data_IF_084327748032
#
_entry.id   IF_084327748032
#
_cell.length_a   1.000
_cell.length_b   1.000
_cell.length_c   1.000
_cell.angle_alpha   90.00
_cell.angle_beta   90.00
_cell.angle_gamma   90.00
#
_symmetry.space_group_name_H-M   'P 1'
#
loop_
_entity.id
_entity.type
_entity.pdbx_description
1 polymer ?
#
# COMPACT_ATOMS: atom_id res chain seq x y z
N UNK A 1 -0.15 -30.12 1.64
CA UNK A 1 -0.04 -29.01 -0.15
C UNK A 1 -1.79 -28.50 0.33
N UNK A 2 -2.24 -27.10 0.76
CA UNK A 2 -3.79 -27.17 -0.18
C UNK A 2 -4.00 -26.70 -1.12
N UNK A 3 -4.69 -27.76 -1.95
CA UNK A 3 -4.53 -27.70 -3.58
C UNK A 3 -5.70 -26.19 -3.33
N UNK A 4 -5.09 -24.65 -4.37
CA UNK A 4 -5.75 -23.66 -4.48
C UNK A 4 -7.01 -24.01 -5.45
N UNK A 5 -8.04 -24.01 -4.92
CA UNK A 5 -9.00 -24.47 -5.93
C UNK A 5 -9.90 -22.98 -6.46
N UNK A 6 -9.03 -22.60 -7.85
CA UNK A 6 -9.36 -21.02 -8.02
C UNK A 6 -10.68 -21.43 -8.28
N UNK A 7 -11.80 -20.40 -8.28
CA UNK A 7 -13.40 -20.28 -9.03
C UNK A 7 -12.85 -20.28 -10.14
N UNK A 8 -13.65 -21.29 -11.45
CA UNK A 8 -13.57 -20.85 -12.71
C UNK A 8 -14.84 -20.65 -12.94
N UNK A 9 -14.90 -19.48 -14.05
CA UNK A 9 -16.44 -18.84 -14.55
C UNK A 9 -16.29 -19.13 -15.91
N UNK A 10 -16.70 -19.72 -15.81
CA UNK A 10 -17.59 -19.95 -17.84
C UNK A 10 -18.21 -18.79 -18.33
N UNK A 11 -17.61 -17.98 -19.45
CA UNK A 11 -18.59 -17.01 -20.24
C UNK A 11 -18.48 -17.29 -21.11
N UNK A 12 -19.90 -17.67 -21.39
CA UNK A 12 -20.23 -18.20 -22.41
C UNK A 12 -20.82 -16.74 -23.55
N UNK A 13 -20.07 -16.03 -24.67
CA UNK A 13 -20.58 -14.85 -25.31
C UNK A 13 -21.92 -15.75 -26.33
N UNK A 14 -22.88 -15.15 -25.87
CA UNK A 14 -23.98 -15.00 -27.05
C UNK A 14 -23.97 -13.91 -28.56
N UNK A 15 -23.80 -14.38 -29.06
CA UNK A 15 -23.50 -13.80 -30.46
C UNK A 15 -24.73 -12.13 -30.50
N UNK A 16 -24.82 -11.39 -30.56
CA UNK A 16 -25.80 -10.16 -30.52
C UNK A 16 -25.43 -10.38 -32.23
N UNK A 17 -26.64 -10.94 -32.82
CA UNK A 17 -27.62 -10.44 -33.84
C UNK A 17 -27.01 -9.16 -34.83
N UNK A 18 -26.03 -8.85 -35.31
CA UNK A 18 -25.87 -7.79 -35.93
C UNK A 18 -26.00 -7.73 -38.00
N UNK A 19 -27.17 -7.18 -38.17
CA UNK A 19 -27.00 -7.52 -39.88
C UNK A 19 -25.95 -6.99 -40.12
N UNK A 20 -25.11 -7.46 -40.80
CA UNK A 20 -24.52 -6.78 -41.48
C UNK A 20 -22.70 -7.98 -41.53
N UNK A 21 -23.15 -8.72 -42.72
CA UNK A 21 -22.30 -9.69 -43.16
C UNK A 21 -20.43 -9.45 -43.15
N UNK A 22 -19.91 -9.50 -41.89
CA UNK A 22 -18.58 -9.85 -41.65
C UNK A 22 -18.53 -11.43 -40.62
N UNK A 23 -17.69 -12.03 -41.19
CA UNK A 23 -17.74 -13.50 -40.83
C UNK A 23 -17.65 -13.59 -39.31
N UNK A 24 -17.93 -14.13 -38.83
CA UNK A 24 -18.74 -13.92 -37.24
C UNK A 24 -17.41 -14.87 -37.01
N UNK A 25 -16.18 -14.55 -35.91
CA UNK A 25 -15.32 -15.42 -35.46
C UNK A 25 -15.68 -16.13 -34.76
N UNK A 26 -15.25 -17.89 -34.21
CA UNK A 26 -16.22 -19.06 -33.85
C UNK A 26 -15.89 -18.61 -32.34
N UNK A 27 -17.31 -19.13 -31.80
CA UNK A 27 -17.09 -18.81 -30.17
C UNK A 27 -15.77 -18.99 -29.60
N UNK A 28 -15.30 -18.51 -29.09
CA UNK A 28 -13.62 -18.31 -28.33
C UNK A 28 -14.84 -19.08 -26.74
N UNK A 29 -14.23 -20.31 -26.31
CA UNK A 29 -15.02 -20.45 -24.91
C UNK A 29 -13.73 -19.86 -24.12
N UNK A 30 -14.17 -19.04 -23.72
CA UNK A 30 -13.25 -18.44 -22.80
C UNK A 30 -13.67 -18.42 -21.24
N UNK A 31 -12.36 -19.30 -20.44
CA UNK A 31 -12.71 -19.64 -19.21
C UNK A 31 -11.85 -18.39 -18.17
N UNK A 32 -12.30 -17.72 -17.54
CA UNK A 32 -11.85 -16.91 -16.42
C UNK A 32 -11.42 -17.72 -15.34
N UNK A 33 -10.22 -17.14 -14.90
CA UNK A 33 -9.52 -18.61 -13.43
C UNK A 33 -9.48 -17.33 -12.67
N UNK A 34 -9.94 -16.87 -11.24
CA UNK A 34 -9.65 -16.25 -10.43
C UNK A 34 -8.74 -16.10 -9.52
N UNK A 35 -7.33 -15.39 -9.08
CA UNK A 35 -6.32 -15.44 -8.37
C UNK A 35 -7.14 -15.56 -6.59
N UNK A 36 -6.43 -16.50 -6.09
CA UNK A 36 -6.81 -16.42 -4.27
C UNK A 36 -5.45 -16.27 -3.60
N UNK A 37 -5.73 -15.30 -2.61
CA UNK A 37 -6.15 -14.57 -2.35
C UNK A 37 -6.32 -13.59 -3.10
N UNK A 38 -7.51 -12.80 -3.57
CA UNK A 38 -8.27 -11.75 -4.29
C UNK A 38 -8.38 -10.75 -3.03
N UNK A 39 -9.16 -9.56 -3.50
CA UNK A 39 -9.94 -7.90 -3.22
C UNK A 39 -9.26 -7.21 -1.82
N UNK A 40 -10.18 -7.32 -0.85
CA UNK A 40 -9.32 -6.45 0.15
C UNK A 40 -8.78 -7.54 0.92
N UNK A 41 -7.71 -6.77 1.86
CA UNK A 41 -6.99 -7.61 3.15
C UNK A 41 -7.66 -6.67 4.63
N UNK A 42 -7.32 -7.18 5.93
CA UNK A 42 -8.31 -6.78 6.95
C UNK A 42 -7.49 -5.81 7.64
N UNK A 43 -6.67 -4.64 6.87
CA UNK A 43 -6.22 -3.94 7.39
C UNK A 43 -6.90 -2.45 6.01
N UNK A 44 -7.07 -2.95 5.03
CA UNK A 44 -8.20 -1.79 4.21
C UNK A 44 -9.55 -2.04 4.54
N UNK A 45 -9.68 -3.48 4.72
CA UNK A 45 -10.94 -3.65 5.50
C UNK A 45 -11.09 -2.66 6.78
N UNK A 46 -10.48 -2.81 7.68
CA UNK A 46 -10.81 -1.69 9.01
C UNK A 46 -10.38 -0.41 8.77
N UNK A 47 -9.65 -0.02 7.79
CA UNK A 47 -9.61 1.51 7.51
C UNK A 47 -10.40 2.17 7.20
N UNK A 48 -11.48 1.54 6.18
CA UNK A 48 -12.71 1.68 5.56
C UNK A 48 -13.60 1.43 6.34
N UNK A 49 -13.67 0.88 7.54
CA UNK A 49 -14.93 0.79 8.78
C UNK A 49 -14.70 1.62 9.46
N UNK A 50 -13.69 2.44 9.76
CA UNK A 50 -13.17 3.48 10.58
C UNK A 50 -13.64 4.52 10.53
N UNK A 51 -13.39 4.97 9.04
CA UNK A 51 -14.32 6.23 8.56
C UNK A 51 -16.08 6.20 8.62
N UNK A 52 -16.06 4.90 8.08
CA UNK A 52 -17.84 4.59 7.88
C UNK A 52 -18.45 4.66 9.44
N UNK A 53 -17.57 4.20 10.54
CA UNK A 53 -18.15 4.43 11.81
C UNK A 53 -18.22 5.77 12.41
N UNK A 54 -17.10 6.63 12.05
CA UNK A 54 -16.96 7.81 12.37
C UNK A 54 -18.22 8.92 11.76
N UNK A 55 -18.19 8.47 10.06
CA UNK A 55 -19.90 8.77 9.85
C UNK A 55 -20.99 9.04 10.46
N UNK A 56 -21.38 7.24 10.33
CA UNK A 56 -22.27 7.54 11.64
C UNK A 56 -22.74 7.81 13.02
N UNK A 57 -21.21 7.65 13.48
CA UNK A 57 -21.25 8.39 15.07
C UNK A 57 -21.01 9.76 15.30
N UNK A 58 -20.50 10.73 13.88
CA UNK A 58 -20.49 11.59 14.02
C UNK A 58 -20.59 12.95 13.52
N UNK A 59 -21.65 11.96 12.42
CA UNK A 59 -22.35 12.86 10.92
C UNK A 59 -20.94 13.15 9.94
N UNK A 60 -21.45 13.60 8.73
CA UNK A 60 -20.79 14.71 7.81
C UNK A 60 -20.86 16.02 8.44
N UNK A 61 -19.26 16.37 7.73
CA UNK A 61 -17.97 15.93 6.96
C UNK A 61 -17.05 15.25 8.09
N UNK A 62 -16.86 14.47 7.43
CA UNK A 62 -15.75 13.45 8.24
C UNK A 62 -13.87 13.81 6.74
N UNK A 63 -13.23 14.43 7.93
CA UNK A 63 -11.89 14.78 7.04
C UNK A 63 -11.15 13.33 6.83
N UNK A 64 -10.52 13.07 5.82
CA UNK A 64 -9.20 12.28 5.69
C UNK A 64 -8.23 12.32 4.75
N UNK A 65 -7.04 12.20 5.64
CA UNK A 65 -6.02 13.30 5.29
C UNK A 65 -5.13 11.73 4.23
N UNK A 66 -4.97 11.89 2.93
CA UNK A 66 -4.97 11.34 1.97
C UNK A 66 -5.83 10.37 1.19
N UNK A 67 -6.01 9.30 0.38
CA UNK A 67 -7.00 8.57 0.16
C UNK A 67 -6.78 7.64 1.13
N UNK A 68 -8.12 7.38 1.83
CA UNK A 68 -7.90 5.97 2.99
C UNK A 68 -7.17 4.74 2.50
N UNK A 69 -7.34 4.05 1.24
CA UNK A 69 -6.54 3.51 0.61
C UNK A 69 -6.96 4.05 -1.03
N UNK A 70 -5.68 3.55 -1.66
CA UNK A 70 -5.32 3.94 -2.93
C UNK A 70 -6.63 2.70 -3.86
N UNK A 71 -8.04 2.97 -3.92
CA UNK A 71 -9.12 2.49 -4.61
C UNK A 71 -10.29 3.67 -4.79
N UNK A 72 -10.38 4.40 -6.04
CA UNK A 72 -11.22 5.55 -6.71
C UNK A 72 -12.44 4.59 -6.54
N UNK A 73 -12.96 3.64 -6.28
CA UNK A 73 -14.13 2.85 -6.28
C UNK A 73 -14.93 3.28 -4.74
N UNK A 74 -13.82 2.79 -4.02
CA UNK A 74 -14.18 3.00 -2.56
C UNK A 74 -14.20 4.23 -1.91
N UNK A 75 -12.84 5.18 -2.33
CA UNK A 75 -12.90 6.85 -2.09
C UNK A 75 -13.94 7.40 -2.92
N UNK A 76 -14.52 7.33 -3.75
CA UNK A 76 -15.77 7.87 -4.33
C UNK A 76 -16.84 7.51 -3.90
N UNK A 77 -16.74 6.33 -3.09
CA UNK A 77 -18.24 5.64 -2.31
C UNK A 77 -18.35 6.61 -0.85
N UNK A 78 -17.04 6.45 -0.01
CA UNK A 78 -17.04 7.23 0.70
C UNK A 78 -17.09 8.96 0.67
N UNK A 79 -17.08 9.35 -0.29
CA UNK A 79 -17.38 10.69 -0.79
C UNK A 79 -18.74 11.27 -0.98
N UNK A 80 -19.13 9.99 -1.32
CA UNK A 80 -20.72 10.25 -1.61
C UNK A 80 -21.36 10.35 -0.36
N UNK A 81 -20.83 9.35 0.60
CA UNK A 81 -21.59 9.25 2.41
C UNK A 81 -20.92 10.41 3.27
N UNK A 82 -19.84 11.32 2.36
CA UNK A 82 -19.83 12.79 3.15
C UNK A 82 -18.45 12.46 4.29
N UNK A 83 -17.60 12.05 3.69
CA UNK A 83 -16.01 12.29 3.56
C UNK A 83 -15.69 12.97 2.70
N UNK A 84 -14.64 13.86 3.39
CA UNK A 84 -13.71 14.99 2.68
C UNK A 84 -12.36 14.27 3.06
N UNK A 85 -11.78 14.36 1.54
CA UNK A 85 -10.51 13.46 1.05
C UNK A 85 -9.59 15.31 1.59
N UNK A 86 -8.97 14.71 2.22
CA UNK A 86 -7.53 16.52 1.99
C UNK A 86 -6.47 16.06 1.76
N UNK A 87 -5.13 16.74 1.67
CA UNK A 87 -4.00 16.31 1.72
C UNK A 87 -3.23 17.84 2.26
N UNK A 88 -4.21 18.90 2.68
CA UNK A 88 -3.47 19.86 4.06
C UNK A 88 -4.17 19.66 4.96
N UNK A 89 -3.87 19.67 6.09
CA UNK A 89 -4.64 20.00 7.33
C UNK A 89 -5.11 21.53 7.40
N UNK A 90 -4.39 22.67 6.74
CA UNK A 90 -5.41 24.08 6.89
C UNK A 90 -6.39 23.72 6.04
N UNK A 91 -6.71 22.44 5.57
CA UNK A 91 -8.09 22.72 4.77
C UNK A 91 -9.71 22.29 5.92
N UNK A 92 -8.81 21.53 6.77
CA UNK A 92 -9.80 21.19 8.29
C UNK A 92 -10.14 22.28 9.00
N UNK A 93 -11.67 22.50 9.26
CA UNK A 93 -12.20 23.59 10.02
C UNK A 93 -11.55 22.89 11.52
N UNK A 94 -11.57 23.55 12.58
CA UNK A 94 -11.18 23.94 13.88
C UNK A 94 -12.16 22.72 14.74
N UNK A 95 -11.80 21.64 15.00
CA UNK A 95 -12.47 21.02 15.93
C UNK A 95 -13.04 19.44 15.29
N UNK A 96 -13.37 19.31 13.84
CA UNK A 96 -13.35 18.43 12.85
C UNK A 96 -13.12 17.14 13.53
N UNK A 97 -13.65 16.00 12.86
CA UNK A 97 -13.32 14.91 12.69
C UNK A 97 -12.47 14.33 11.84
N UNK A 98 -11.22 13.87 12.04
CA UNK A 98 -9.84 13.46 11.59
C UNK A 98 -9.74 12.39 11.24
N UNK A 99 -9.36 11.67 9.98
CA UNK A 99 -8.87 10.42 9.99
C UNK A 99 -7.71 10.19 9.31
N UNK A 100 -6.64 9.32 9.80
CA UNK A 100 -5.43 9.24 9.05
C UNK A 100 -5.64 8.58 8.28
N UNK A 101 -4.92 8.35 7.12
CA UNK A 101 -5.17 6.85 6.19
C UNK A 101 -4.82 5.81 6.10
N UNK A 102 -4.73 4.93 6.07
CA UNK A 102 -4.22 3.20 6.08
C UNK A 102 -2.74 3.43 6.25
N UNK A 103 -1.73 4.04 5.23
CA UNK A 103 -0.69 4.27 4.70
C UNK A 103 0.24 4.81 6.20
N UNK A 104 -0.28 5.34 7.00
CA UNK A 104 0.25 6.01 7.86
C UNK A 104 0.47 7.87 7.65
N UNK A 105 0.94 8.18 8.71
CA UNK A 105 1.20 9.85 8.62
C UNK A 105 2.66 10.00 9.18
N UNK A 106 3.26 10.89 8.69
CA UNK A 106 4.73 11.85 9.29
C UNK A 106 3.97 12.29 11.12
N UNK A 107 5.17 12.21 12.01
CA UNK A 107 5.08 12.70 13.05
C UNK A 107 4.52 13.99 12.83
N UNK A 108 4.93 15.01 12.08
CA UNK A 108 4.95 16.31 12.24
C UNK A 108 3.48 16.83 11.94
N UNK A 109 2.55 15.95 11.17
CA UNK A 109 1.26 15.91 11.04
C UNK A 109 0.52 15.35 12.16
N UNK A 110 1.09 14.35 12.96
CA UNK A 110 0.25 14.13 13.95
C UNK A 110 0.23 15.41 14.84
N UNK A 111 1.39 15.69 15.15
CA UNK A 111 1.26 16.96 16.28
C UNK A 111 0.46 18.20 16.02
N UNK A 112 0.61 18.41 14.22
CA UNK A 112 -0.02 19.59 14.09
C UNK A 112 -1.55 19.58 14.17
N UNK A 113 -2.18 17.72 13.92
CA UNK A 113 -3.58 18.05 14.04
C UNK A 113 -3.73 17.87 15.48
N UNK A 114 -2.77 17.35 16.20
CA UNK A 114 -3.27 17.47 17.88
C UNK A 114 -3.07 18.70 18.60
N UNK A 115 -2.73 19.90 17.99
CA UNK A 115 -1.93 21.06 18.10
C UNK A 115 -3.62 22.25 17.60
N UNK A 116 -4.21 22.02 16.46
CA UNK A 116 -4.94 22.41 16.04
C UNK A 116 -6.50 22.05 16.67
N UNK A 117 -6.32 20.85 17.30
CA UNK A 117 -7.35 20.04 18.82
C UNK A 117 -8.46 19.38 17.71
N UNK A 118 -8.10 18.64 16.66
CA UNK A 118 -8.82 18.22 16.24
C UNK A 118 -9.16 16.90 16.79
N UNK A 119 -10.98 16.12 16.51
CA UNK A 119 -10.69 14.43 16.57
C UNK A 119 -10.00 13.67 16.02
N UNK A 120 -9.03 13.14 15.86
CA UNK A 120 -8.49 12.24 15.57
C UNK A 120 -8.35 10.87 15.38
N UNK A 121 -9.01 10.15 14.83
CA UNK A 121 -8.69 8.72 14.28
C UNK A 121 -8.13 8.09 13.34
N UNK A 122 -7.12 7.47 14.12
CA UNK A 122 -6.02 6.67 12.93
C UNK A 122 -5.97 5.29 12.80
N UNK A 123 -6.27 5.52 11.49
CA UNK A 123 -6.33 4.06 10.33
C UNK A 123 -5.51 3.52 10.03
N UNK A 124 -3.91 4.15 10.47
CA UNK A 124 -2.70 3.68 9.73
C UNK A 124 -2.76 1.66 9.75
N UNK A 125 -2.58 1.18 9.12
CA UNK A 125 -2.48 -0.60 8.79
C UNK A 125 -1.61 -0.71 10.37
N UNK A 126 -1.79 -1.85 10.68
CA UNK A 126 -1.02 -2.52 12.42
C UNK A 126 0.44 -2.44 11.32
N UNK A 127 0.31 -2.96 10.24
CA UNK A 127 1.25 -3.74 9.92
C UNK A 127 2.75 -2.29 9.33
N UNK A 128 2.02 -1.18 8.67
CA UNK A 128 2.39 0.00 8.86
C UNK A 128 3.13 0.77 9.82
N UNK A 129 2.49 0.39 10.48
CA UNK A 129 2.74 0.89 12.25
C UNK A 129 3.76 0.38 12.99
N UNK A 130 3.88 -0.99 13.06
CA UNK A 130 4.92 -1.89 13.27
C UNK A 130 6.27 -1.50 12.45
N UNK A 131 6.57 -0.63 11.33
CA UNK A 131 7.50 -0.48 10.57
C UNK A 131 8.09 0.88 11.42
N UNK A 132 7.25 1.86 11.48
CA UNK A 132 7.08 3.53 12.42
C UNK A 132 7.63 2.81 13.90
N UNK A 133 7.55 2.07 14.30
CA UNK A 133 7.62 1.43 16.15
C UNK A 133 8.89 0.92 15.54
N UNK A 134 9.77 0.33 14.76
CA UNK A 134 11.19 -0.59 14.50
C UNK A 134 11.85 0.74 14.21
N UNK A 135 11.28 1.57 12.98
CA UNK A 135 12.11 2.94 12.65
C UNK A 135 13.08 3.73 13.87
N UNK A 136 11.33 4.08 14.61
CA UNK A 136 11.58 4.99 16.14
C UNK A 136 12.82 4.21 16.97
N UNK A 137 12.30 3.10 17.63
CA UNK A 137 13.24 2.00 18.06
C UNK A 137 14.47 1.95 17.66
N UNK A 138 15.07 1.73 16.68
CA UNK A 138 16.25 1.45 15.44
C UNK A 138 16.98 2.64 16.12
N UNK A 139 15.93 4.03 15.95
CA UNK A 139 16.91 5.00 15.40
C UNK A 139 17.50 5.53 16.98
N UNK A 140 16.61 4.75 17.84
CA UNK A 140 17.14 5.50 19.73
C UNK A 140 18.64 4.87 19.58
N UNK A 141 18.57 4.02 19.03
CA UNK A 141 19.92 2.95 19.50
C UNK A 141 20.93 3.49 18.50
N UNK A 142 20.76 4.53 17.51
CA UNK A 142 21.72 5.41 16.70
C UNK A 142 22.15 4.84 15.43
N UNK A 143 20.86 3.69 14.83
CA UNK A 143 21.05 3.76 13.60
C UNK A 143 20.09 4.77 12.50
N UNK A 144 20.90 4.35 11.26
CA UNK A 144 20.52 5.58 10.74
C UNK A 144 19.61 4.11 9.39
N UNK A 145 18.84 4.88 8.42
CA UNK A 145 17.97 4.04 7.57
C UNK A 145 18.37 3.61 6.03
N UNK A 146 17.93 2.51 5.05
CA UNK A 146 17.70 2.55 3.96
C UNK A 146 16.48 2.16 3.48
N UNK A 147 15.57 3.26 3.22
CA UNK A 147 14.39 2.79 3.11
C UNK A 147 14.02 2.53 1.49
N UNK A 148 13.48 1.15 1.17
CA UNK A 148 13.02 1.00 0.03
C UNK A 148 11.52 0.68 -0.18
N UNK A 149 11.31 1.80 -1.32
CA UNK A 149 10.19 1.70 -1.59
C UNK A 149 9.84 3.55 -2.50
N UNK A 150 8.56 3.57 -3.03
CA UNK A 150 8.78 4.54 -3.92
C UNK A 150 8.03 5.82 -3.47
N UNK A 151 9.01 7.21 -4.49
CA UNK A 151 9.15 8.60 -4.07
C UNK A 151 7.83 9.10 -3.90
N UNK A 152 7.47 9.56 -2.95
CA UNK A 152 5.93 10.29 -3.33
C UNK A 152 4.64 9.39 -2.73
N UNK A 153 5.37 8.49 -2.49
CA UNK A 153 4.51 7.08 -1.52
C UNK A 153 3.31 7.45 -0.48
N UNK A 154 2.52 7.89 0.18
CA UNK A 154 2.39 8.18 1.15
C UNK A 154 3.13 7.21 2.21
N UNK A 155 2.81 6.17 2.34
CA UNK A 155 3.46 4.94 3.57
C UNK A 155 5.17 5.29 3.53
N UNK A 156 5.14 5.82 2.56
CA UNK A 156 7.19 5.74 2.48
C UNK A 156 7.35 7.42 3.09
N UNK A 157 6.10 8.49 2.42
CA UNK A 157 6.83 9.83 3.57
C UNK A 157 6.24 9.32 5.08
N UNK A 158 5.42 8.67 5.07
CA UNK A 158 4.82 9.17 6.61
C UNK A 158 6.00 7.88 7.32
N UNK A 159 6.98 6.71 6.85
CA UNK A 159 7.63 6.39 7.26
C UNK A 159 8.97 6.80 7.45
N UNK A 160 9.29 7.41 6.59
CA UNK A 160 10.34 8.55 6.83
C UNK A 160 10.22 10.15 7.16
N UNK A 161 8.90 10.03 7.21
CA UNK A 161 8.49 10.98 8.61
C UNK A 161 8.43 10.71 9.89
N UNK A 162 8.91 9.85 10.96
CA UNK A 162 8.91 9.49 12.14
C UNK A 162 9.75 9.76 11.84
N UNK A 163 11.47 10.23 11.56
CA UNK A 163 12.34 10.82 12.10
C UNK A 163 12.55 11.70 11.76
N UNK A 164 13.49 13.02 11.90
CA UNK A 164 14.00 14.00 11.78
C UNK A 164 14.87 13.99 10.87
N UNK A 165 15.27 12.80 10.28
CA UNK A 165 16.32 12.28 9.44
C UNK A 165 17.03 11.48 9.54
N UNK A 166 17.85 10.62 8.70
CA UNK A 166 18.68 10.03 9.14
C UNK A 166 17.98 8.85 7.64
N UNK A 167 17.01 8.89 7.02
CA UNK A 167 16.57 7.66 6.20
C UNK A 167 16.58 8.18 4.57
N UNK A 168 17.50 7.11 3.70
CA UNK A 168 17.90 7.61 2.36
C UNK A 168 16.42 6.51 1.74
N UNK A 169 15.87 6.86 0.81
CA UNK A 169 15.41 6.30 -0.03
C UNK A 169 15.95 5.90 -1.07
N UNK A 170 15.84 4.68 -1.44
CA UNK A 170 15.61 4.14 -2.49
C UNK A 170 15.10 3.28 -3.65
N UNK A 171 14.41 3.44 -4.81
CA UNK A 171 13.88 2.95 -5.70
C UNK A 171 13.93 1.74 -6.24
N UNK A 172 15.22 2.05 -7.05
CA UNK A 172 16.04 0.52 -7.73
C UNK A 172 17.52 0.34 -7.03
N UNK A 173 18.13 -0.46 -8.01
CA UNK A 173 19.27 -1.04 -7.66
C UNK A 173 20.33 0.13 -7.65
N UNK A 174 19.79 0.93 -9.10
CA UNK A 174 21.30 2.24 -9.24
C UNK A 174 21.20 2.96 -8.12
N UNK A 175 20.03 3.18 -7.40
CA UNK A 175 20.16 4.37 -5.91
C UNK A 175 20.99 3.94 -5.33
N UNK A 176 21.06 2.50 -5.05
CA UNK A 176 22.13 1.79 -3.45
C UNK A 176 23.24 3.04 -4.00
N UNK A 177 23.94 3.05 -5.05
CA UNK A 177 24.80 3.46 -5.35
C UNK A 177 24.95 5.25 -5.09
N UNK A 178 24.22 5.62 -5.02
CA UNK A 178 24.24 7.45 -5.18
C UNK A 178 23.68 7.67 -3.06
N UNK A 179 23.06 6.76 -2.18
CA UNK A 179 22.72 7.26 -0.92
C UNK A 179 24.33 7.30 -0.47
N UNK A 180 24.34 8.22 0.77
CA UNK A 180 25.80 8.52 1.65
C UNK A 180 25.37 8.30 2.96
N UNK A 181 25.06 7.18 3.84
CA UNK A 181 24.49 7.37 5.30
C UNK A 181 26.35 7.60 6.36
N UNK A 182 26.00 8.58 6.61
CA UNK A 182 26.76 9.19 7.76
C UNK A 182 27.33 7.77 8.22
N UNK A 183 26.63 6.70 8.94
CA UNK A 183 27.33 5.78 9.57
C UNK A 183 26.67 4.36 9.04
N UNK A 184 27.99 3.65 8.22
CA UNK A 184 28.08 2.52 8.03
C UNK A 184 27.66 1.32 8.59
N UNK A 185 27.61 1.30 9.70
CA UNK A 185 28.27 0.23 10.89
C UNK A 185 26.71 0.37 11.62
N UNK A 186 25.85 1.18 11.50
CA UNK A 186 24.78 1.20 12.62
C UNK A 186 23.66 1.58 11.45
N UNK A 187 23.64 0.81 9.83
CA UNK A 187 22.42 1.04 9.40
C UNK A 187 21.54 0.00 9.07
N UNK A 188 20.16 0.30 9.02
CA UNK A 188 18.83 -0.92 9.20
C UNK A 188 17.89 -0.66 7.89
N UNK A 189 17.88 -1.88 7.11
CA UNK A 189 17.10 -1.92 6.01
C UNK A 189 15.47 -1.63 6.71
N UNK A 190 14.65 -0.89 5.55
CA UNK A 190 12.81 -1.16 5.71
C UNK A 190 12.75 -0.85 4.77
N UNK A 191 11.13 -1.69 4.50
CA UNK A 191 10.39 -1.66 3.27
C UNK A 191 9.19 -0.96 3.48
N UNK A 192 8.86 -0.35 2.10
CA UNK A 192 7.45 -0.30 1.78
C UNK A 192 6.56 -1.61 2.02
N UNK A 193 5.16 -1.83 3.01
CA UNK A 193 4.93 -2.99 2.88
C UNK A 193 4.00 -3.47 1.40
N UNK A 194 3.70 -3.06 0.20
CA UNK A 194 3.10 -2.66 -0.90
C UNK A 194 4.41 -3.26 -2.25
N UNK A 195 5.32 -3.80 -2.11
CA UNK A 195 6.70 -3.97 -2.98
C UNK A 195 6.24 -5.12 -3.58
N UNK A 196 7.11 -5.14 -4.77
CA UNK A 196 7.43 -6.57 -5.36
C UNK A 196 8.03 -7.47 -4.57
N UNK A 197 7.94 -8.18 -4.37
CA UNK A 197 9.24 -8.97 -3.24
C UNK A 197 10.26 -9.61 -4.13
N UNK A 198 9.84 -9.66 -5.07
CA UNK A 198 11.61 -10.33 -5.93
C UNK A 198 12.14 -8.84 -6.34
N UNK A 199 11.84 -7.34 -6.39
CA UNK A 199 12.54 -6.12 -6.69
C UNK A 199 13.09 -5.54 -5.27
N UNK A 200 12.25 -6.04 -4.29
CA UNK A 200 12.97 -5.72 -2.88
C UNK A 200 14.10 -6.65 -2.38
N UNK A 201 13.48 -7.72 -2.80
CA UNK A 201 14.69 -9.00 -2.73
C UNK A 201 16.26 -8.08 -3.37
N UNK A 202 16.08 -7.81 -5.01
CA UNK A 202 17.31 -7.60 -5.46
C UNK A 202 18.09 -6.51 -4.53
N UNK A 203 17.08 -5.49 -4.90
CA UNK A 203 17.81 -4.17 -3.79
C UNK A 203 18.10 -4.63 -2.51
N UNK A 204 17.88 -5.41 -1.82
CA UNK A 204 18.24 -6.02 -0.60
C UNK A 204 19.75 -5.77 -0.80
N UNK A 205 20.04 -7.18 -1.33
CA UNK A 205 20.84 -7.72 -1.76
C UNK A 205 22.20 -6.77 -2.23
N UNK A 206 21.89 -5.48 -2.94
CA UNK A 206 22.67 -4.86 -3.33
C UNK A 206 22.97 -3.96 -2.67
N UNK A 207 22.12 -3.37 -1.33
CA UNK A 207 22.29 -3.09 -0.19
C UNK A 207 23.20 -3.57 0.11
N UNK A 208 22.71 -4.85 1.17
CA UNK A 208 24.04 -5.72 1.48
C UNK A 208 25.62 -6.00 0.86
N UNK A 209 25.48 -6.27 -0.54
CA UNK A 209 26.60 -5.90 -0.74
C UNK A 209 27.22 -4.72 -0.61
N UNK A 210 26.85 -3.73 -1.08
CA UNK A 210 27.93 -2.10 -0.84
C UNK A 210 27.87 -2.14 0.96
N UNK A 211 27.02 -2.74 1.75
CA UNK A 211 27.17 -2.52 3.36
C UNK A 211 27.18 -3.74 4.05
N UNK A 212 28.01 -4.24 4.29
CA UNK A 212 27.71 -5.82 4.84
C UNK A 212 27.67 -5.87 6.06
N UNK A 213 27.22 -4.87 6.70
CA UNK A 213 26.78 -4.85 8.34
C UNK A 213 25.54 -4.37 8.89
N UNK A 214 24.84 -4.11 7.00
CA UNK A 214 23.40 -3.70 7.26
C UNK A 214 22.50 -4.40 7.84
N UNK A 215 21.44 -4.36 9.04
CA UNK A 215 20.82 -5.28 9.50
C UNK A 215 19.42 -5.18 9.39
N UNK A 216 18.91 -6.11 8.59
CA UNK A 216 17.51 -6.67 7.65
C UNK A 216 16.71 -6.81 8.83
N UNK A 217 15.59 -6.45 8.26
CA UNK A 217 14.14 -6.34 9.22
C UNK A 217 14.34 -7.89 9.92
N UNK A 218 13.42 -8.00 11.29
CA UNK A 218 13.29 -9.00 12.15
C UNK A 218 12.53 -9.96 11.34
N UNK A 219 11.84 -9.23 10.71
CA UNK A 219 10.31 -10.16 9.87
C UNK A 219 10.05 -8.94 8.88
N UNK A 220 9.46 -10.16 7.49
CA UNK A 220 9.34 -8.77 6.53
C UNK A 220 8.46 -8.24 6.35
N UNK A 221 9.00 -6.73 5.85
CA UNK A 221 8.01 -5.47 6.26
C UNK A 221 7.22 -5.60 5.14
N UNK A 222 7.55 -6.44 4.09
CA UNK A 222 6.21 -6.54 2.87
C UNK A 222 5.20 -7.46 3.37
N UNK A 223 3.66 -6.59 3.69
CA UNK A 223 3.07 -7.69 4.28
C UNK A 223 2.00 -8.90 3.30
N UNK A 224 1.75 -9.70 4.18
CA UNK A 224 1.73 -11.07 4.12
C UNK A 224 0.73 -10.72 2.68
N UNK A 225 -0.82 -9.91 3.09
CA UNK A 225 -1.36 -9.88 1.81
C UNK A 225 -0.35 -9.43 0.73
N UNK A 226 -0.17 -8.35 0.16
CA UNK A 226 1.06 -8.75 -0.75
C UNK A 226 1.76 -10.03 -1.09
N UNK A 227 2.28 -10.51 -0.28
CA UNK A 227 3.18 -11.53 -0.82
C UNK A 227 1.91 -12.24 -1.64
N UNK A 228 1.55 -13.24 -0.62
CA UNK A 228 0.21 -14.49 -0.65
C UNK A 228 -0.44 -13.84 -2.48
N UNK A 229 -0.77 -12.76 -2.53
CA UNK A 229 -1.53 -12.39 -4.01
C UNK A 229 -0.50 -12.28 -5.08
N UNK A 230 0.59 -11.41 -4.92
CA UNK A 230 1.82 -12.35 -5.80
C UNK A 230 2.04 -13.63 -5.76
N UNK A 231 2.03 -14.54 -4.99
CA UNK A 231 2.25 -15.95 -5.78
C UNK A 231 1.33 -16.62 -6.13
N UNK A 232 -0.51 -16.15 -5.50
CA UNK A 232 -0.77 -16.48 -6.05
C UNK A 232 -1.28 -16.10 -7.92
N UNK A 233 -0.67 -14.64 -7.85
CA UNK A 233 -0.20 -14.40 -9.55
C UNK A 233 0.77 -14.86 -10.50
N UNK A 234 1.74 -15.40 -9.90
CA UNK A 234 2.83 -15.87 -10.15
C UNK A 234 2.46 -17.57 -9.83
N UNK A 235 1.80 -17.92 -10.19
CA UNK A 235 1.25 -19.45 -10.50
C UNK A 235 0.03 -19.50 -11.00
N UNK A 236 -0.96 -18.50 -11.31
CA UNK A 236 -1.79 -18.52 -11.91
C UNK A 236 -1.35 -17.94 -13.68
N UNK A 237 -0.80 -17.21 -13.54
CA UNK A 237 -0.22 -17.03 -14.88
C UNK A 237 0.86 -17.87 -15.50
N UNK A 238 1.19 -18.89 -14.98
CA UNK A 238 1.70 -20.57 -15.68
C UNK A 238 0.63 -21.25 -16.93
N UNK A 239 -0.51 -20.90 -16.45
CA UNK A 239 -1.95 -21.82 -16.75
C UNK A 239 -3.11 -20.80 -17.34
N UNK A 240 -2.54 -19.62 -17.46
CA UNK A 240 -3.64 -19.11 -18.23
C UNK A 240 -2.62 -18.26 -19.46
N UNK A 241 -3.35 -17.49 -20.64
CA UNK A 241 -2.88 -16.88 -22.02
C UNK A 241 -2.50 -15.50 -21.80
N UNK A 242 -3.52 -14.55 -20.86
CA UNK A 242 -3.85 -13.83 -20.71
C UNK A 242 -3.72 -13.47 -18.95
N UNK A 243 -3.00 -12.51 -18.18
CA UNK A 243 -3.52 -12.16 -17.30
C UNK A 243 -4.21 -10.63 -17.40
N UNK A 244 -5.37 -10.52 -16.59
CA UNK A 244 -5.90 -9.00 -16.10
C UNK A 244 -5.92 -8.42 -14.76
N UNK A 245 -5.10 -7.26 -14.74
CA UNK A 245 -5.20 -7.19 -13.70
C UNK A 245 -6.07 -5.85 -13.01
N UNK A 246 -6.75 -5.85 -12.18
CA UNK A 246 -7.90 -5.00 -12.22
C UNK A 246 -7.24 -3.94 -10.95
N UNK A 247 -6.69 -3.01 -10.90
CA UNK A 247 -6.21 -2.16 -9.86
C UNK A 247 -6.51 -0.50 -10.01
N UNK A 248 -6.18 0.36 -8.81
CA UNK A 248 -5.75 2.22 -9.46
C UNK A 248 -4.68 1.98 -9.97
N UNK A 249 -4.17 3.32 -10.87
CA UNK A 249 -2.93 3.61 -11.04
C UNK A 249 -2.40 3.70 -10.00
N UNK A 250 -2.85 4.69 -8.50
CA UNK A 250 -1.95 4.72 -7.38
C UNK A 250 -1.41 3.72 -6.93
N UNK A 251 -1.91 2.46 -6.41
CA UNK A 251 -1.82 1.48 -5.77
C UNK A 251 -0.58 0.64 -6.14
N UNK A 252 0.32 0.76 -5.46
CA UNK A 252 1.22 -0.32 -5.48
C UNK A 252 1.48 -2.03 -5.44
N UNK A 253 0.04 -1.99 -4.89
CA UNK A 253 -0.42 -3.59 -5.48
C UNK A 253 -0.91 -4.00 -6.79
N UNK A 254 -0.98 -3.00 -7.78
CA UNK A 254 -1.61 -3.05 -9.05
C UNK A 254 -0.40 -3.06 -9.82
#
# INVERSE_FOLDING_TARGET
>A
MPQSHGRSITITRKAAAADGEAAAAPPVDAHILLAEPRGFCAGVDRAIEIVERALVKFGAPIYVRHEIVHNTYVVNDLKAKGAIFIEDLAEVPPGATLVFSAHGVPKAVEREAQARGFRVFDATCPLVSKVHVEVAKLHREGYEFIMIGHKGHPEGEGTMGQLPGGIHLVEEVQDVARIRPTQTERLAVVTQTTLSVDDAAEITAAVKARFPMVREPKQQDICYATQNRQDAVKLLSREVDVVIVVGSPTSSNS
#
